data_IF_015951908792
#
_entry.id   IF_015951908792
#
_cell.length_a   1.000
_cell.length_b   1.000
_cell.length_c   1.000
_cell.angle_alpha   90.00
_cell.angle_beta   90.00
_cell.angle_gamma   90.00
#
_symmetry.space_group_name_H-M   'P 1'
#
loop_
_entity.id
_entity.type
_entity.pdbx_description
1 polymer ?
#
# COMPACT_ATOMS: atom_id res chain seq x y z
N UNK A 1 -15.48 -0.18 -6.70
CA UNK A 1 -14.95 -1.17 -5.33
C UNK A 1 -13.15 -0.93 -6.26
N UNK A 2 -12.27 -1.20 -5.39
CA UNK A 2 -10.58 -1.16 -6.05
C UNK A 2 -10.70 -2.53 -6.09
N UNK A 3 -9.86 -2.71 -7.03
CA UNK A 3 -9.49 -4.64 -7.11
C UNK A 3 -8.38 -4.54 -6.57
N UNK A 4 -8.11 -5.79 -5.85
CA UNK A 4 -6.98 -6.10 -5.13
C UNK A 4 -6.06 -6.59 -5.86
N UNK A 5 -5.32 -6.96 -5.53
CA UNK A 5 -4.16 -7.49 -6.28
C UNK A 5 -3.60 -8.65 -5.54
N UNK A 6 -3.69 -9.00 -4.30
CA UNK A 6 -2.62 -9.78 -3.42
C UNK A 6 -4.55 -10.57 -2.44
N UNK A 7 -5.58 -11.00 -3.06
CA UNK A 7 -6.58 -11.05 -1.92
C UNK A 7 -6.47 -12.16 -1.02
N UNK A 8 -7.14 -12.60 0.09
CA UNK A 8 -7.05 -13.24 1.29
C UNK A 8 -8.14 -14.36 0.74
N UNK A 9 -7.31 -15.52 1.24
CA UNK A 9 -8.51 -16.34 0.60
C UNK A 9 -10.28 -16.40 1.34
N UNK A 10 -10.08 -16.02 2.29
CA UNK A 10 -11.32 -15.46 3.09
C UNK A 10 -12.36 -13.93 2.61
N UNK A 11 -11.72 -13.96 1.68
CA UNK A 11 -12.04 -12.33 0.87
C UNK A 11 -13.41 -12.65 0.80
N UNK A 12 -14.53 -11.53 0.69
CA UNK A 12 -16.03 -11.86 -0.14
C UNK A 12 -16.03 -11.61 -1.66
N UNK A 13 -16.46 -12.87 -2.45
CA UNK A 13 -16.40 -12.51 -3.94
C UNK A 13 -16.74 -11.40 -4.78
N UNK A 14 -16.00 -10.89 -5.81
CA UNK A 14 -16.18 -9.59 -6.46
C UNK A 14 -17.22 -10.11 -7.48
N UNK A 15 -18.44 -9.40 -7.18
CA UNK A 15 -19.33 -9.78 -8.39
C UNK A 15 -19.11 -8.95 -9.74
N UNK A 16 -19.13 -9.83 -10.93
CA UNK A 16 -18.58 -9.43 -12.24
C UNK A 16 -19.99 -10.00 -13.18
N UNK A 17 -20.45 -8.92 -13.81
CA UNK A 17 -20.83 -9.40 -15.18
C UNK A 17 -20.58 -10.64 -15.59
N UNK A 18 -19.48 -11.12 -15.56
CA UNK A 18 -19.17 -12.50 -16.93
C UNK A 18 -19.00 -12.00 -17.99
N UNK A 19 -19.37 -11.62 -18.68
CA UNK A 19 -19.83 -11.26 -19.93
C UNK A 19 -17.85 -10.54 -21.07
N UNK A 20 -17.52 -11.66 -21.27
CA UNK A 20 -16.42 -11.41 -22.15
C UNK A 20 -16.26 -10.64 -23.16
N UNK A 21 -17.50 -10.25 -23.63
CA UNK A 21 -17.88 -8.76 -24.60
C UNK A 21 -17.57 -7.57 -24.35
N UNK A 22 -17.65 -7.47 -22.64
CA UNK A 22 -17.83 -6.00 -22.01
C UNK A 22 -16.58 -5.93 -21.11
N UNK A 23 -15.78 -5.16 -21.42
CA UNK A 23 -14.48 -4.94 -20.73
C UNK A 23 -13.90 -6.05 -20.07
N UNK A 24 -13.86 -7.29 -20.98
CA UNK A 24 -13.26 -8.96 -20.83
C UNK A 24 -13.40 -9.22 -19.58
N UNK A 25 -15.13 -9.13 -19.39
CA UNK A 25 -15.18 -10.28 -18.32
C UNK A 25 -15.42 -9.33 -17.08
N UNK A 26 -14.81 -8.04 -17.12
CA UNK A 26 -15.11 -7.53 -15.67
C UNK A 26 -15.89 -6.24 -15.55
N UNK A 27 -17.19 -5.98 -16.41
CA UNK A 27 -18.07 -5.65 -16.39
C UNK A 27 -18.96 -5.16 -14.34
N UNK A 28 -19.26 -4.50 -14.22
CA UNK A 28 -19.64 -3.98 -13.02
C UNK A 28 -20.64 -3.78 -12.94
N UNK A 29 -21.99 -3.29 -13.72
CA UNK A 29 -22.86 -2.40 -14.01
C UNK A 29 -24.31 -2.39 -12.89
N UNK A 30 -24.15 -3.65 -12.58
CA UNK A 30 -25.23 -3.75 -11.25
C UNK A 30 -24.84 -3.10 -10.03
N UNK A 31 -23.34 -2.75 -9.60
CA UNK A 31 -23.07 -2.62 -8.36
C UNK A 31 -23.61 -1.08 -8.66
N UNK A 32 -22.96 -0.28 -9.99
CA UNK A 32 -23.04 1.08 -10.54
C UNK A 32 -24.89 1.43 -10.20
N UNK A 33 -25.66 0.53 -10.65
CA UNK A 33 -26.92 0.85 -10.88
C UNK A 33 -27.78 1.49 -9.34
N UNK A 34 -27.13 -0.24 -8.78
CA UNK A 34 -27.67 -0.57 -6.97
C UNK A 34 -26.88 1.40 -6.38
N UNK A 35 -25.73 1.62 -6.86
CA UNK A 35 -25.33 3.31 -5.96
C UNK A 35 -25.93 4.05 -6.43
N UNK A 36 -26.62 4.16 -7.55
CA UNK A 36 -27.03 5.17 -8.59
C UNK A 36 -28.32 5.43 -7.86
N UNK A 37 -29.19 4.27 -7.76
CA UNK A 37 -30.66 4.23 -8.09
C UNK A 37 -31.15 4.59 -6.23
N UNK A 38 -29.90 3.59 -5.56
CA UNK A 38 -30.20 3.30 -4.09
C UNK A 38 -29.67 3.85 -2.81
N UNK A 39 -28.52 4.04 -3.33
CA UNK A 39 -27.24 4.41 -2.40
C UNK A 39 -27.65 6.11 -2.48
N UNK A 40 -27.38 6.51 -3.87
CA UNK A 40 -26.99 8.45 -4.00
C UNK A 40 -28.32 9.24 -3.54
N UNK A 41 -29.64 8.69 -3.67
CA UNK A 41 -30.32 9.23 -3.04
C UNK A 41 -30.31 9.70 -1.46
N UNK A 42 -29.98 8.01 -1.34
CA UNK A 42 -29.83 8.14 0.63
C UNK A 42 -28.72 8.90 1.24
N UNK A 43 -27.47 9.18 0.14
CA UNK A 43 -26.65 10.04 1.23
C UNK A 43 -26.71 11.62 0.87
N UNK A 44 -27.66 12.57 -0.15
CA UNK A 44 -27.93 13.82 -0.28
C UNK A 44 -28.27 14.47 0.73
N UNK A 45 -26.66 15.66 0.95
CA UNK A 45 -26.89 16.47 1.67
C UNK A 45 -26.47 15.73 2.90
N UNK A 46 -25.76 14.86 2.92
CA UNK A 46 -24.88 14.03 4.31
C UNK A 46 -23.52 14.16 4.16
N UNK A 47 -23.04 14.21 4.90
CA UNK A 47 -21.24 13.84 5.00
C UNK A 47 -21.17 12.43 5.14
N UNK A 48 -20.66 12.07 4.40
CA UNK A 48 -20.56 10.53 4.17
C UNK A 48 -19.18 10.43 5.57
N UNK A 49 -18.79 10.58 5.98
CA UNK A 49 -18.03 10.67 6.99
C UNK A 49 -18.81 10.37 8.47
N UNK A 50 -20.04 11.59 8.56
CA UNK A 50 -20.49 12.08 9.70
C UNK A 50 -21.58 10.72 10.05
N UNK A 51 -22.38 10.14 8.91
CA UNK A 51 -22.95 8.94 8.54
C UNK A 51 -22.25 7.59 9.08
N UNK A 52 -20.95 7.50 8.19
CA UNK A 52 -20.03 6.24 8.41
C UNK A 52 -19.82 6.61 10.35
N UNK A 53 -19.45 7.13 11.16
CA UNK A 53 -19.35 7.44 12.90
C UNK A 53 -20.46 7.39 13.49
N UNK A 54 -21.67 7.70 12.85
CA UNK A 54 -23.33 7.42 13.91
C UNK A 54 -23.64 6.13 13.07
N UNK A 55 -23.20 5.08 12.48
CA UNK A 55 -23.50 3.99 12.26
C UNK A 55 -22.63 3.07 13.02
N UNK A 56 -21.39 3.45 13.09
CA UNK A 56 -20.23 2.68 14.45
C UNK A 56 -20.42 3.05 15.53
N UNK A 57 -21.28 4.00 15.93
CA UNK A 57 -21.58 4.03 17.54
C UNK A 57 -20.78 5.08 17.99
N UNK A 58 -19.61 5.93 17.02
CA UNK A 58 -18.46 6.29 17.70
C UNK A 58 -18.99 7.95 18.06
N UNK A 59 -18.45 8.44 19.36
CA UNK A 59 -18.86 9.54 20.08
C UNK A 59 -17.86 10.72 19.45
N UNK A 60 -17.25 10.40 18.28
CA UNK A 60 -16.26 11.64 17.77
C UNK A 60 -15.66 11.43 16.50
N UNK A 61 -15.64 12.43 15.51
CA UNK A 61 -14.77 12.02 14.49
C UNK A 61 -13.36 12.35 15.19
N UNK A 62 -12.52 10.80 14.83
CA UNK A 62 -11.39 11.23 14.28
C UNK A 62 -10.64 10.90 13.67
N UNK A 63 -9.87 11.77 12.95
CA UNK A 63 -8.70 11.15 11.65
C UNK A 63 -7.24 10.93 12.32
N UNK A 64 -7.43 9.48 11.23
CA UNK A 64 -6.30 8.84 11.44
C UNK A 64 -4.92 9.44 11.13
N UNK A 65 -3.61 8.88 11.51
CA UNK A 65 -2.40 8.96 10.66
C UNK A 65 -1.99 8.11 9.42
N UNK A 66 -2.22 8.80 8.28
CA UNK A 66 -2.37 8.17 6.88
C UNK A 66 -1.01 7.38 6.81
N UNK A 67 -0.98 6.01 6.52
CA UNK A 67 0.01 4.87 5.98
C UNK A 67 0.56 5.85 4.77
N UNK A 68 1.45 6.62 4.30
CA UNK A 68 2.68 6.58 3.47
C UNK A 68 2.80 5.42 2.79
N UNK A 69 2.37 4.57 1.90
CA UNK A 69 2.98 4.01 1.01
C UNK A 69 4.05 4.53 -0.08
N UNK A 70 5.34 4.20 -0.09
CA UNK A 70 6.44 5.12 -0.60
C UNK A 70 7.12 4.05 -1.59
N UNK A 71 6.79 2.64 -0.90
CA UNK A 71 7.71 1.75 -1.83
C UNK A 71 7.15 0.68 -1.71
N UNK A 72 6.55 0.19 -2.98
CA UNK A 72 6.79 -1.01 -4.00
C UNK A 72 7.32 -1.99 -3.55
N UNK A 73 6.97 -3.90 -3.48
CA UNK A 73 7.74 -4.64 -4.05
C UNK A 73 6.01 -5.82 -3.46
N UNK A 74 7.23 -7.11 -3.51
CA UNK A 74 5.68 -8.03 -3.68
C UNK A 74 5.19 -8.34 -4.66
N UNK A 75 4.33 -8.89 -4.45
CA UNK A 75 3.25 -8.63 -5.95
C UNK A 75 2.18 -7.44 -6.47
N UNK A 76 3.20 -6.71 -6.10
CA UNK A 76 2.52 -5.19 -6.52
C UNK A 76 3.82 -4.27 -7.57
N UNK A 77 5.04 -4.98 -7.50
CA UNK A 77 6.14 -4.61 -8.39
C UNK A 77 7.05 -5.68 -8.86
N UNK A 78 7.32 -5.78 -9.86
CA UNK A 78 8.00 -6.27 -10.68
C UNK A 78 9.42 -5.60 -10.26
N UNK A 79 10.05 -6.05 -9.23
CA UNK A 79 11.41 -5.99 -8.81
C UNK A 79 11.93 -7.40 -7.67
N UNK A 80 12.54 -7.19 -7.04
CA UNK A 80 13.09 -8.24 -6.24
C UNK A 80 12.78 -8.47 -4.55
N UNK A 81 12.07 -7.08 -4.22
CA UNK A 81 11.78 -6.97 -3.28
C UNK A 81 10.69 -8.00 -3.03
N UNK A 82 10.66 -8.65 -1.87
CA UNK A 82 9.45 -9.57 -1.41
C UNK A 82 8.48 -8.75 -0.24
N UNK A 83 8.87 -8.23 0.37
CA UNK A 83 7.85 -7.33 1.20
C UNK A 83 6.43 -6.20 0.42
N UNK A 84 5.66 -6.61 0.10
CA UNK A 84 4.51 -5.51 -0.47
C UNK A 84 4.68 -4.16 -0.50
N UNK A 85 4.60 -3.70 0.89
CA UNK A 85 4.58 -2.37 0.94
C UNK A 85 5.50 -1.36 1.89
N UNK A 86 6.04 -0.26 1.95
CA UNK A 86 6.53 0.14 3.36
C UNK A 86 6.07 1.11 3.14
N UNK A 87 5.87 1.46 4.11
CA UNK A 87 4.90 3.10 4.71
C UNK A 87 5.90 3.80 5.70
N UNK A 88 5.17 5.28 5.47
CA UNK A 88 6.37 6.27 6.15
C UNK A 88 4.40 6.51 7.21
N UNK A 89 4.74 6.22 8.53
CA UNK A 89 3.84 6.97 9.70
C UNK A 89 4.56 7.77 10.41
N UNK A 90 3.67 8.96 10.25
CA UNK A 90 3.76 10.04 11.13
C UNK A 90 3.57 10.15 12.25
N UNK A 91 4.22 10.21 13.73
CA UNK A 91 3.75 9.86 14.79
C UNK A 91 4.23 11.37 15.45
N UNK A 92 3.40 11.16 16.74
CA UNK A 92 3.35 12.67 17.82
C UNK A 92 3.11 13.72 17.24
N UNK A 93 2.57 13.96 15.90
CA UNK A 93 1.68 14.96 15.19
C UNK A 93 0.05 15.40 15.35
N UNK A 94 0.42 16.81 15.45
CA UNK A 94 -1.37 16.91 16.42
C UNK A 94 -2.25 17.43 15.04
N UNK A 95 -2.03 17.52 13.67
CA UNK A 95 -3.02 17.28 12.58
C UNK A 95 -2.69 16.40 11.45
N UNK A 96 -4.08 16.28 11.01
CA UNK A 96 -3.77 15.31 9.55
C UNK A 96 -3.08 16.10 8.67
N UNK A 97 -3.44 17.73 8.29
CA UNK A 97 -2.11 18.64 7.61
C UNK A 97 -0.73 18.59 8.05
N UNK A 98 -0.06 18.30 8.98
CA UNK A 98 1.17 18.27 9.31
C UNK A 98 1.63 16.94 9.16
N UNK A 99 0.83 15.43 9.72
CA UNK A 99 1.49 14.09 8.82
C UNK A 99 1.02 13.77 7.00
N UNK A 100 0.10 14.99 6.51
CA UNK A 100 0.38 14.87 5.27
C UNK A 100 1.16 15.74 4.83
N UNK A 101 2.25 16.71 5.34
CA UNK A 101 3.22 17.80 4.78
C UNK A 101 4.59 16.58 5.15
N UNK A 102 4.42 16.29 6.41
CA UNK A 102 6.00 14.74 7.02
C UNK A 102 6.01 13.85 5.96
N UNK A 103 4.95 13.41 5.33
CA UNK A 103 4.53 12.58 4.45
C UNK A 103 5.02 12.46 3.17
N UNK A 104 4.97 13.62 2.66
CA UNK A 104 5.23 13.98 1.33
C UNK A 104 6.57 14.63 1.15
N UNK A 105 7.01 15.39 2.33
CA UNK A 105 8.53 15.81 2.36
C UNK A 105 9.69 14.35 2.29
N UNK A 106 9.03 13.64 3.27
CA UNK A 106 9.93 12.69 3.28
C UNK A 106 10.07 11.57 1.85
N UNK A 107 8.61 11.43 1.34
CA UNK A 107 8.52 10.89 0.29
C UNK A 107 9.12 11.49 -1.10
N UNK A 108 9.56 12.67 -1.56
CA UNK A 108 10.63 13.30 -2.35
C UNK A 108 11.70 13.09 -1.68
N UNK A 109 12.03 13.22 -0.72
CA UNK A 109 13.55 13.09 -0.39
C UNK A 109 14.00 11.24 -0.34
N UNK A 110 13.59 10.46 -0.34
CA UNK A 110 13.42 9.71 -0.31
C UNK A 110 13.46 9.22 -2.43
N UNK A 111 12.77 9.83 -2.84
CA UNK A 111 12.87 9.63 -4.58
C UNK A 111 14.41 10.42 -4.49
N UNK A 112 15.17 11.47 -4.26
CA UNK A 112 16.21 11.54 -4.08
C UNK A 112 17.58 11.31 -4.15
N UNK A 113 17.35 10.25 -2.44
CA UNK A 113 18.10 9.29 -2.19
C UNK A 113 18.34 8.15 -2.86
N UNK A 114 16.99 7.52 -3.79
CA UNK A 114 17.34 6.38 -4.49
C UNK A 114 17.96 6.96 -5.63
N UNK A 115 17.40 7.94 -6.28
CA UNK A 115 18.44 8.93 -7.72
C UNK A 115 19.49 8.83 -7.09
N UNK A 116 19.88 9.12 -6.17
CA UNK A 116 21.56 9.39 -5.63
C UNK A 116 22.24 7.85 -5.97
N UNK A 117 21.63 7.00 -5.22
CA UNK A 117 22.31 5.51 -5.40
C UNK A 117 22.04 4.84 -6.00
N UNK A 118 20.99 4.71 -7.11
CA UNK A 118 20.72 3.48 -7.91
C UNK A 118 20.31 4.60 -9.24
N UNK A 119 20.56 5.96 -9.60
CA UNK A 119 20.52 6.48 -10.53
C UNK A 119 18.83 6.98 -10.93
N UNK A 120 18.67 7.80 -11.84
CA UNK A 120 17.13 8.04 -12.43
C UNK A 120 16.56 7.18 -12.30
N UNK A 121 16.50 5.77 -13.12
CA UNK A 121 15.82 4.92 -13.49
C UNK A 121 15.06 3.99 -12.30
N UNK A 122 15.90 4.42 -11.04
CA UNK A 122 15.74 3.86 -10.30
C UNK A 122 14.53 4.05 -9.31
N UNK A 123 14.00 5.84 -9.98
CA UNK A 123 12.95 6.36 -9.34
C UNK A 123 11.60 6.05 -10.21
N UNK A 124 11.66 5.34 -11.09
CA UNK A 124 9.92 5.24 -12.12
C UNK A 124 9.25 4.88 -10.82
N UNK A 125 7.94 5.39 -10.75
CA UNK A 125 6.73 5.43 -9.91
C UNK A 125 5.89 4.39 -10.45
N UNK A 126 5.47 2.84 -9.60
CA UNK A 126 4.41 2.05 -10.44
C UNK A 126 2.71 2.94 -10.42
N UNK A 127 1.92 2.19 -10.73
CA UNK A 127 0.45 2.62 -10.89
C UNK A 127 -0.06 3.17 -10.33
N UNK A 128 0.48 3.62 -8.60
CA UNK A 128 -0.15 3.94 -7.51
C UNK A 128 0.52 5.35 -6.59
N UNK A 129 1.55 5.79 -8.09
CA UNK A 129 2.30 6.97 -7.14
C UNK A 129 3.70 6.59 -6.12
N UNK A 130 3.61 5.31 -6.39
CA UNK A 130 4.90 4.71 -5.33
C UNK A 130 5.85 4.81 -6.32
N UNK A 131 7.43 4.62 -5.34
CA UNK A 131 8.91 4.41 -6.33
C UNK A 131 8.77 3.01 -6.27
N UNK A 132 9.08 2.39 -7.74
CA UNK A 132 9.54 0.93 -7.29
C UNK A 132 11.02 0.67 -8.04
N UNK A 133 12.23 0.64 -6.43
CA UNK A 133 13.16 0.58 -6.64
C UNK A 133 13.80 -0.52 -7.27
N UNK A 134 14.70 -1.45 -8.32
CA UNK A 134 15.46 -2.47 -8.39
C UNK A 134 16.10 -2.00 -7.27
N UNK A 135 15.99 -3.00 -5.84
CA UNK A 135 16.89 -3.08 -4.79
C UNK A 135 17.52 -4.71 -4.70
N UNK A 136 18.49 -5.20 -3.61
CA UNK A 136 18.54 -6.02 -4.07
C UNK A 136 18.02 -6.70 -2.77
N UNK A 137 18.08 -5.96 -1.93
CA UNK A 137 17.12 -7.18 -0.52
C UNK A 137 15.88 -6.26 -0.41
N UNK A 138 15.65 -6.60 0.99
CA UNK A 138 14.62 -6.23 1.93
C UNK A 138 15.07 -4.99 2.59
N UNK A 139 16.61 -5.55 3.35
CA UNK A 139 17.13 -4.02 4.26
C UNK A 139 17.18 -3.38 3.66
N UNK A 140 17.59 -3.33 2.53
CA UNK A 140 18.50 -2.17 1.61
C UNK A 140 17.01 -0.64 1.53
N UNK A 141 15.90 -1.37 1.57
CA UNK A 141 14.38 -0.49 1.24
C UNK A 141 14.07 -0.22 2.67
N UNK A 142 14.77 -0.47 3.32
CA UNK A 142 14.08 -0.33 5.01
C UNK A 142 15.91 1.06 5.42
N UNK A 143 17.11 0.86 5.08
CA UNK A 143 17.70 1.62 4.90
C UNK A 143 17.70 3.04 4.39
N UNK A 144 17.09 3.00 2.99
CA UNK A 144 16.97 4.08 2.29
C UNK A 144 15.94 4.83 2.85
N UNK A 145 14.63 3.86 3.26
CA UNK A 145 13.72 4.94 3.78
C UNK A 145 13.90 5.52 5.32
N UNK A 146 14.72 5.16 6.17
CA UNK A 146 15.31 5.77 7.57
C UNK A 146 16.05 6.74 6.82
N UNK A 147 17.18 7.07 5.88
CA UNK A 147 17.99 8.05 5.44
C UNK A 147 17.28 8.90 4.53
N UNK A 148 15.76 8.60 4.18
CA UNK A 148 15.12 9.62 3.41
C UNK A 148 14.24 10.43 4.83
N UNK A 149 14.27 9.74 5.89
CA UNK A 149 13.50 10.30 7.36
C UNK A 149 14.89 11.31 8.04
N UNK A 150 16.10 10.87 8.10
CA UNK A 150 16.91 11.64 8.55
C UNK A 150 17.23 12.72 7.60
N UNK A 151 17.06 12.84 6.59
CA UNK A 151 17.53 14.05 5.72
C UNK A 151 16.52 14.96 5.87
N UNK A 152 15.00 14.53 6.13
CA UNK A 152 14.28 15.45 6.47
C UNK A 152 14.08 15.89 7.60
N UNK A 153 14.84 15.49 9.02
CA UNK A 153 14.84 16.09 10.06
C UNK A 153 13.70 15.40 11.18
N UNK A 154 13.33 14.77 10.93
CA UNK A 154 11.55 13.74 11.23
C UNK A 154 12.14 12.76 12.24
N UNK A 155 13.23 12.59 12.46
CA UNK A 155 13.39 10.93 13.03
C UNK A 155 12.72 10.56 14.06
N UNK A 156 12.39 11.54 14.94
CA UNK A 156 11.57 11.47 16.25
C UNK A 156 9.67 11.73 15.61
N UNK A 157 9.26 11.95 14.86
CA UNK A 157 7.80 12.13 14.22
C UNK A 157 7.82 11.61 12.80
N UNK A 158 8.56 10.50 12.36
CA UNK A 158 8.47 9.44 11.35
C UNK A 158 8.86 8.16 11.65
N UNK A 159 7.66 7.01 11.55
CA UNK A 159 8.54 5.72 11.97
C UNK A 159 8.01 5.11 10.41
N UNK A 160 8.49 3.72 10.05
CA UNK A 160 8.26 3.18 9.31
C UNK A 160 7.17 2.05 9.37
N UNK A 161 6.18 1.45 8.41
CA UNK A 161 5.15 0.96 8.35
C UNK A 161 5.83 0.20 7.55
N UNK A 162 4.93 -1.41 7.93
CA UNK A 162 5.22 -2.29 6.85
C UNK A 162 4.02 -3.58 6.40
N UNK A 163 3.80 -3.80 4.90
CA UNK A 163 2.63 -4.96 4.64
C UNK A 163 3.57 -5.77 4.44
N UNK A 164 4.15 -6.98 4.75
CA UNK A 164 4.82 -8.02 4.82
C UNK A 164 4.17 -8.92 3.28
N UNK A 165 3.05 -8.74 3.23
CA UNK A 165 2.37 -10.12 2.51
C UNK A 165 2.69 -11.34 2.52
N UNK A 166 3.45 -11.62 3.91
CA UNK A 166 3.88 -12.72 3.63
C UNK A 166 3.15 -14.46 3.62
N UNK A 167 1.75 -13.96 3.53
CA UNK A 167 0.78 -15.37 2.61
C UNK A 167 1.85 -15.33 0.81
N UNK A 168 1.70 -14.67 0.22
CA UNK A 168 2.41 -15.13 -0.97
C UNK A 168 3.29 -15.04 -1.50
N UNK A 169 4.44 -15.48 -0.04
CA UNK A 169 5.63 -16.23 -0.43
C UNK A 169 5.42 -17.32 0.67
N UNK A 170 4.49 -17.81 1.85
CA UNK A 170 4.57 -18.74 2.37
C UNK A 170 4.78 -20.30 1.29
N UNK A 171 5.30 -20.91 1.64
CA UNK A 171 5.93 -22.26 1.20
C UNK A 171 6.21 -23.27 2.02
N UNK A 172 5.56 -24.35 2.05
CA UNK A 172 5.68 -25.68 2.78
C UNK A 172 6.07 -25.48 4.37
N UNK A 173 5.27 -24.09 5.22
CA UNK A 173 4.94 -24.09 6.30
C UNK A 173 6.68 -23.13 6.76
N UNK A 174 7.48 -22.45 5.66
CA UNK A 174 8.35 -21.93 5.52
C UNK A 174 8.35 -20.78 4.87
N UNK A 175 9.34 -19.77 4.37
CA UNK A 175 8.99 -18.15 3.59
C UNK A 175 9.80 -18.25 2.55
N UNK A 176 9.73 -18.21 1.43
CA UNK A 176 10.57 -17.41 0.47
C UNK A 176 10.90 -16.27 -0.25
N UNK A 177 12.26 -15.51 0.57
CA UNK A 177 12.18 -13.90 0.62
C UNK A 177 12.46 -13.74 -0.77
N UNK A 178 12.65 -14.23 -2.21
CA UNK A 178 13.27 -14.56 -3.61
C UNK A 178 11.72 -15.15 -4.85
N UNK A 179 10.82 -15.46 -3.59
CA UNK A 179 9.65 -15.93 -4.98
C UNK A 179 9.17 -16.05 -6.21
N UNK A 180 9.59 -14.53 -6.56
CA UNK A 180 9.74 -13.96 -7.90
C UNK A 180 11.01 -14.42 -8.55
N UNK A 181 12.21 -15.16 -7.77
CA UNK A 181 12.36 -15.81 -9.02
C UNK A 181 12.60 -17.55 -8.96
N UNK A 182 13.17 -18.02 -9.99
CA UNK A 182 12.85 -19.43 -9.66
C UNK A 182 12.73 -20.28 -8.86
N UNK A 183 12.20 -21.64 -8.70
CA UNK A 183 11.70 -22.11 -7.57
C UNK A 183 13.42 -22.69 -6.92
N UNK A 184 13.98 -22.28 -5.73
CA UNK A 184 14.71 -22.99 -4.79
C UNK A 184 14.71 -22.88 -3.25
N UNK A 185 14.21 -24.22 -2.94
CA UNK A 185 14.09 -24.45 -0.83
C UNK A 185 15.10 -24.45 -0.27
N UNK A 186 15.99 -24.11 -1.38
CA UNK A 186 17.37 -23.48 -0.16
C UNK A 186 17.36 -22.62 0.36
N UNK A 187 16.61 -21.46 0.05
CA UNK A 187 16.56 -19.99 0.32
C UNK A 187 15.67 -20.06 1.30
N UNK A 188 14.74 -21.24 1.83
CA UNK A 188 13.52 -20.69 2.87
C UNK A 188 14.12 -20.69 3.74
N UNK A 189 13.47 -19.70 4.73
CA UNK A 189 13.73 -19.14 5.65
C UNK A 189 12.72 -19.46 7.30
N UNK A 190 12.68 -19.66 7.98
CA UNK A 190 11.87 -20.46 9.08
C UNK A 190 11.42 -18.62 10.09
N UNK A 191 10.31 -18.65 10.40
CA UNK A 191 10.44 -17.52 11.11
C UNK A 191 10.97 -18.29 12.96
N UNK A 192 11.70 -17.67 12.83
CA UNK A 192 12.41 -17.79 14.30
C UNK A 192 12.43 -17.47 15.61
#
# INVERSE_FOLDING_TARGET
MPNIASPGISEATELRHNDETLCVGKGVSKAVEDISETIAPALKGIAIYCLIVDLAGSPEVTLWVPPFNVINGGSHADNKLAMQELMILSEGVSTFRESMRIGAEVYFNLKNVIKEKYGKNATNVGDVGRVVPNIPENKEALRLLKNAIGKTGYLDQAGIGMDVAASEFFRFGKHDLDFKSPYDSSRYITPD
#
